data_IF_256436543012
#
_entry.id   IF_256436543012
#
_cell.length_a   1.000
_cell.length_b   1.000
_cell.length_c   1.000
_cell.angle_alpha   90.00
_cell.angle_beta   90.00
_cell.angle_gamma   90.00
#
_symmetry.space_group_name_H-M   'P 1'
#
loop_
_entity.id
_entity.type
_entity.pdbx_description
1 polymer ?
#
# COMPACT_ATOMS: atom_id res chain seq x y z
N UNK A 1 8.90 1.24 21.93
CA UNK A 1 10.51 1.80 20.94
C UNK A 1 10.34 0.95 19.19
N UNK A 2 9.81 1.31 18.76
CA UNK A 2 10.05 0.78 16.78
C UNK A 2 8.79 1.22 16.46
N UNK A 3 8.87 2.42 15.78
CA UNK A 3 7.56 2.99 15.11
C UNK A 3 8.15 3.96 13.85
N UNK A 4 9.48 4.07 14.12
CA UNK A 4 10.25 4.74 13.17
C UNK A 4 10.89 3.54 11.83
N UNK A 5 11.48 2.51 12.65
CA UNK A 5 12.17 1.80 11.48
C UNK A 5 11.35 0.81 10.74
N UNK A 6 9.72 0.15 11.19
CA UNK A 6 9.14 -0.15 10.38
C UNK A 6 8.58 0.07 9.12
N UNK A 7 8.14 1.57 9.32
CA UNK A 7 7.67 2.31 8.08
C UNK A 7 8.49 3.21 7.44
N UNK A 8 9.77 3.29 7.78
CA UNK A 8 10.91 3.40 6.48
C UNK A 8 11.01 2.40 5.59
N UNK A 9 11.04 1.09 6.15
CA UNK A 9 11.07 -0.43 5.65
C UNK A 9 10.09 -0.86 4.93
N UNK A 10 8.78 -0.14 5.14
CA UNK A 10 7.63 -0.47 4.07
C UNK A 10 7.69 0.70 3.09
N UNK A 11 7.81 1.37 3.19
CA UNK A 11 8.16 1.96 1.69
C UNK A 11 9.32 2.47 1.19
N UNK A 12 10.08 1.16 1.58
CA UNK A 12 11.35 1.08 0.65
C UNK A 12 11.15 -0.72 0.07
N UNK A 13 10.02 -1.39 1.32
CA UNK A 13 9.94 -2.81 0.55
C UNK A 13 8.57 -2.27 -0.50
N UNK A 14 7.70 -1.30 -0.72
CA UNK A 14 6.97 -1.16 -1.46
C UNK A 14 7.40 -0.43 -2.71
N UNK A 15 8.37 0.10 -2.74
CA UNK A 15 8.77 0.89 -4.03
C UNK A 15 9.56 -0.68 -4.78
N UNK A 16 10.46 -1.54 -4.27
CA UNK A 16 10.80 -1.80 -4.82
C UNK A 16 10.06 -3.48 -5.45
N UNK A 17 8.66 -3.98 -4.87
CA UNK A 17 7.64 -4.15 -5.46
C UNK A 17 7.56 -3.56 -6.46
N UNK A 18 6.69 -2.16 -6.36
CA UNK A 18 6.55 -1.43 -7.41
C UNK A 18 7.54 -1.74 -8.71
N UNK A 19 8.41 -1.83 -8.64
CA UNK A 19 9.56 -1.70 -9.66
C UNK A 19 10.02 -3.23 -10.09
N UNK A 20 9.54 -4.35 -9.57
CA UNK A 20 9.44 -5.51 -9.53
C UNK A 20 8.18 -6.11 -10.70
N UNK A 21 7.26 -4.95 -10.61
CA UNK A 21 6.12 -5.07 -11.37
C UNK A 21 6.27 -4.53 -12.92
N UNK A 22 7.30 -3.66 -12.85
CA UNK A 22 7.46 -3.35 -14.61
C UNK A 22 8.63 -4.24 -15.16
N UNK A 23 8.91 -5.47 -14.73
CA UNK A 23 9.79 -6.58 -15.18
C UNK A 23 8.26 -7.83 -15.05
N UNK A 24 8.14 -8.22 -16.85
CA UNK A 24 7.21 -9.06 -17.06
C UNK A 24 7.16 -10.37 -16.16
N UNK A 25 8.52 -10.42 -16.54
CA UNK A 25 9.00 -12.23 -15.08
C UNK A 25 8.52 -12.45 -13.74
N UNK A 26 8.55 -10.76 -13.26
CA UNK A 26 8.29 -11.11 -11.81
C UNK A 26 7.09 -10.05 -11.55
N UNK A 27 6.01 -9.74 -12.77
CA UNK A 27 4.69 -8.74 -12.55
C UNK A 27 4.17 -9.71 -11.90
N UNK A 28 3.79 -10.50 -12.19
CA UNK A 28 2.78 -11.50 -11.20
C UNK A 28 3.20 -11.61 -9.77
N UNK A 29 4.54 -11.78 -8.90
CA UNK A 29 4.76 -12.61 -8.18
C UNK A 29 4.82 -10.84 -7.44
N UNK A 30 4.83 -9.70 -7.99
CA UNK A 30 5.24 -8.27 -6.97
C UNK A 30 3.80 -8.21 -6.84
N UNK A 31 2.74 -8.21 -8.02
CA UNK A 31 1.24 -7.17 -7.51
C UNK A 31 0.85 -9.07 -6.75
N UNK A 32 0.89 -9.86 -6.64
CA UNK A 32 0.61 -10.60 -5.48
C UNK A 32 1.66 -10.33 -4.11
N UNK A 33 2.51 -9.98 -3.95
CA UNK A 33 3.32 -9.70 -2.77
C UNK A 33 3.11 -8.12 -2.08
N UNK A 34 2.24 -7.60 -3.89
CA UNK A 34 1.50 -6.04 -2.57
C UNK A 34 0.57 -6.36 -2.32
N UNK A 35 -0.12 -6.91 -2.78
CA UNK A 35 -1.73 -6.97 -2.55
C UNK A 35 -1.88 -7.98 -0.81
N UNK A 36 -0.38 -8.71 -0.07
CA UNK A 36 -0.39 -9.04 0.81
C UNK A 36 0.60 -7.82 2.09
N UNK A 37 1.00 -6.92 1.46
CA UNK A 37 1.90 -6.07 1.97
C UNK A 37 0.60 -4.93 2.30
N UNK A 38 -0.43 -4.95 1.28
CA UNK A 38 -1.59 -3.81 2.07
C UNK A 38 -2.52 -4.63 2.68
N UNK A 39 -3.17 -5.76 2.86
CA UNK A 39 -3.68 -6.68 3.83
C UNK A 39 -2.98 -6.87 5.18
N UNK A 40 -1.55 -6.83 5.55
CA UNK A 40 -0.84 -6.54 6.16
C UNK A 40 -0.81 -5.55 7.23
N UNK A 41 -0.86 -4.03 6.51
CA UNK A 41 -1.01 -2.86 6.88
C UNK A 41 -2.35 -2.72 7.26
N UNK A 42 -3.26 -3.22 6.58
CA UNK A 42 -4.80 -3.21 6.85
C UNK A 42 -4.67 -4.28 8.62
N UNK A 43 -4.09 -5.18 8.52
CA UNK A 43 -4.39 -5.40 9.98
C UNK A 43 -3.70 -5.00 11.00
N UNK A 44 -2.59 -4.52 11.01
CA UNK A 44 -1.49 -3.11 11.54
C UNK A 44 -2.48 -1.91 12.02
N UNK A 45 -3.66 -1.44 11.18
CA UNK A 45 -4.49 -0.51 10.85
C UNK A 45 -3.24 0.62 10.92
N UNK A 46 -2.73 0.71 9.77
CA UNK A 46 -1.93 1.64 9.72
C UNK A 46 -2.61 2.43 8.91
N UNK A 47 -2.31 3.99 8.82
CA UNK A 47 -3.05 5.51 8.68
C UNK A 47 -3.03 5.16 6.75
N UNK A 48 -4.24 5.40 6.29
CA UNK A 48 -4.17 5.59 5.07
C UNK A 48 -3.27 6.55 4.14
N UNK A 49 -2.83 7.71 5.10
CA UNK A 49 -2.08 8.51 4.74
C UNK A 49 -0.59 7.96 4.31
N UNK A 50 -0.02 7.29 5.25
CA UNK A 50 0.75 6.52 5.31
C UNK A 50 1.08 5.48 4.23
N UNK A 51 -0.46 4.70 3.87
CA UNK A 51 -0.29 4.06 3.15
C UNK A 51 -0.01 4.15 1.38
N UNK A 52 -0.96 5.39 1.50
CA UNK A 52 -0.63 6.26 -0.12
C UNK A 52 0.34 6.65 -0.54
N UNK A 53 1.55 7.09 1.17
CA UNK A 53 2.73 7.62 0.99
C UNK A 53 3.96 6.14 0.32
N UNK A 54 3.19 4.94 0.66
CA UNK A 54 4.04 3.92 0.22
C UNK A 54 3.68 2.97 -0.84
N UNK A 55 2.60 3.03 -1.40
CA UNK A 55 1.83 2.81 -2.70
C UNK A 55 2.43 3.68 -3.52
N UNK A 56 2.87 5.05 -3.09
CA UNK A 56 3.39 5.95 -4.23
C UNK A 56 2.24 6.50 -4.77
N UNK A 57 1.19 6.54 -4.70
CA UNK A 57 -0.07 7.31 -5.48
C UNK A 57 0.47 8.26 -5.77
N UNK A 58 0.59 9.33 -6.66
CA UNK A 58 0.65 10.56 -7.16
C UNK A 58 -0.76 10.82 -7.49
N UNK A 59 -1.45 12.25 -7.68
CA UNK A 59 -2.56 12.16 -8.43
C UNK A 59 -3.91 11.62 -7.94
N UNK A 60 -4.46 11.61 -9.12
CA UNK A 60 -6.12 11.02 -8.88
C UNK A 60 -6.04 9.35 -8.90
N UNK A 61 -6.24 8.92 -7.41
CA UNK A 61 -5.89 7.42 -7.38
C UNK A 61 -6.61 5.90 -8.46
N UNK A 62 -7.55 6.82 -9.45
CA UNK A 62 -8.09 6.42 -10.13
C UNK A 62 -7.08 5.60 -11.67
N UNK A 63 -6.11 6.59 -11.54
CA UNK A 63 -5.46 6.25 -12.54
C UNK A 63 -4.07 5.32 -13.07
N UNK A 64 -3.88 4.51 -11.49
CA UNK A 64 -2.98 3.62 -11.46
C UNK A 64 -3.18 2.54 -10.90
N UNK A 65 -2.85 1.34 -10.66
CA UNK A 65 -3.20 0.21 -9.98
C UNK A 65 -2.93 0.08 -8.57
N UNK A 66 -1.36 0.86 -8.10
CA UNK A 66 -1.42 1.57 -6.63
C UNK A 66 -2.75 2.09 -6.00
N UNK A 67 -3.01 3.23 -7.28
CA UNK A 67 -4.42 4.01 -6.52
C UNK A 67 -5.76 3.26 -6.35
N UNK A 68 -6.30 2.84 -7.68
CA UNK A 68 -6.98 1.27 -7.29
C UNK A 68 -6.91 0.65 -5.91
N UNK A 69 -5.91 -0.22 -5.58
CA UNK A 69 -5.70 -0.58 -4.76
C UNK A 69 -5.74 0.10 -3.05
N UNK A 70 -4.88 1.75 -3.21
CA UNK A 70 -5.39 2.60 -2.26
C UNK A 70 -6.76 2.90 -1.98
N UNK A 71 -7.43 3.24 -3.04
CA UNK A 71 -8.72 3.21 -2.66
C UNK A 71 -9.89 2.58 -2.24
N UNK A 72 -9.45 0.30 -2.97
CA UNK A 72 -10.09 0.09 -1.73
C UNK A 72 -9.52 -0.38 -0.59
N UNK A 73 -8.20 0.06 0.04
CA UNK A 73 -8.15 0.21 1.20
C UNK A 73 -8.55 1.24 1.87
N UNK A 74 -8.80 2.38 1.67
CA UNK A 74 -9.35 3.43 2.05
C UNK A 74 -10.78 2.70 2.47
N UNK A 75 -11.39 2.49 1.25
CA UNK A 75 -13.20 2.52 1.60
C UNK A 75 -13.30 0.87 2.88
N UNK A 76 -12.39 0.00 2.55
CA UNK A 76 -12.31 -0.67 3.77
C UNK A 76 -12.24 -0.73 5.20
N UNK A 77 -10.79 0.52 5.36
CA UNK A 77 -10.42 0.79 6.59
C UNK A 77 -11.60 1.75 7.17
N UNK A 78 -12.28 2.60 6.22
CA UNK A 78 -13.45 3.42 6.87
C UNK A 78 -15.04 2.50 7.27
N UNK A 79 -15.00 1.00 6.62
CA UNK A 79 -15.73 0.13 7.08
C UNK A 79 -15.14 -0.54 8.65
N UNK A 80 -14.39 -0.50 9.24
CA UNK A 80 -14.16 -1.51 9.99
C UNK A 80 -13.64 -0.42 11.30
N UNK A 81 -13.06 0.71 10.80
CA UNK A 81 -12.13 1.42 11.78
C UNK A 81 -13.04 3.22 11.76
N UNK A 82 -13.90 3.05 11.37
CA UNK A 82 -14.53 4.42 11.25
C UNK A 82 -13.95 5.81 10.27
N UNK A 83 -14.35 6.24 9.89
CA UNK A 83 -14.60 7.47 8.73
C UNK A 83 -13.16 8.27 9.58
N UNK A 84 -11.90 8.77 8.79
CA UNK A 84 -11.12 9.44 9.08
C UNK A 84 -11.49 11.38 9.39
N UNK A 85 -11.81 11.18 11.05
CA UNK A 85 -11.90 12.76 10.81
C UNK A 85 -11.37 13.51 10.36
#
# INVERSE_FOLDING_TARGET
>A
MSTLTSHHDDESLAKLIRAAKDVKETEKMASDLQKAQVSNWFVLKESPTDVKKWLGVKGKPSDTAEGLLYQRYVNDYEKVFGKLE
#
